data_IF_661490952212
#
_entry.id   IF_661490952212
#
_cell.length_a   1.000
_cell.length_b   1.000
_cell.length_c   1.000
_cell.angle_alpha   90.00
_cell.angle_beta   90.00
_cell.angle_gamma   90.00
#
_symmetry.space_group_name_H-M   'P 1'
#
loop_
_entity.id
_entity.type
_entity.pdbx_description
1 polymer ?
#
# COMPACT_ATOMS: atom_id res chain seq x y z
N UNK A 1 -29.41 48.31 -72.45
CA UNK A 1 -28.63 47.56 -71.88
C UNK A 1 -27.31 48.55 -71.61
N UNK A 2 -26.62 48.27 -70.57
CA UNK A 2 -25.91 47.19 -69.65
C UNK A 2 -25.92 47.44 -68.16
N UNK A 3 -26.51 46.44 -67.56
CA UNK A 3 -26.57 46.43 -65.82
C UNK A 3 -25.36 46.12 -65.19
N UNK A 4 -24.41 46.99 -64.83
CA UNK A 4 -22.36 46.42 -64.37
C UNK A 4 -22.84 46.47 -62.42
N UNK A 5 -23.13 45.38 -62.23
CA UNK A 5 -22.69 44.64 -60.58
C UNK A 5 -21.82 45.46 -59.99
N UNK A 6 -22.28 46.22 -59.11
CA UNK A 6 -21.79 46.56 -58.04
C UNK A 6 -21.97 45.62 -56.78
N UNK A 7 -22.57 44.56 -57.42
CA UNK A 7 -23.00 43.02 -56.02
C UNK A 7 -21.44 42.15 -55.87
N UNK A 8 -20.50 42.43 -56.75
CA UNK A 8 -19.42 41.39 -56.52
C UNK A 8 -18.33 41.65 -55.44
N UNK A 9 -18.14 43.30 -55.02
CA UNK A 9 -17.19 43.61 -54.46
C UNK A 9 -17.86 42.92 -52.63
N UNK A 10 -18.67 43.15 -52.45
CA UNK A 10 -19.36 42.70 -50.86
C UNK A 10 -19.27 41.46 -50.71
N UNK A 11 -19.57 40.71 -51.74
CA UNK A 11 -19.19 39.10 -51.87
C UNK A 11 -17.78 38.74 -51.67
N UNK A 12 -16.76 39.40 -52.11
CA UNK A 12 -15.46 39.14 -51.71
C UNK A 12 -15.09 39.64 -50.51
N UNK A 13 -15.33 40.67 -49.72
CA UNK A 13 -15.06 41.31 -48.65
C UNK A 13 -15.65 40.33 -47.67
N UNK A 14 -17.03 39.83 -47.67
CA UNK A 14 -17.67 38.73 -46.48
C UNK A 14 -16.48 37.59 -46.84
N UNK A 15 -16.27 37.08 -48.25
CA UNK A 15 -15.62 35.56 -47.69
C UNK A 15 -14.41 35.96 -47.64
N UNK A 16 -13.66 36.83 -47.48
CA UNK A 16 -12.48 36.96 -46.90
C UNK A 16 -12.55 37.27 -45.22
N UNK A 17 -13.60 37.22 -44.95
CA UNK A 17 -13.60 37.75 -43.36
C UNK A 17 -14.11 36.23 -42.75
N UNK A 18 -14.86 35.39 -43.44
CA UNK A 18 -15.23 33.92 -43.16
C UNK A 18 -13.66 33.33 -42.95
N UNK A 19 -13.32 33.24 -44.04
CA UNK A 19 -12.02 32.64 -44.22
C UNK A 19 -11.34 32.89 -43.26
N UNK A 20 -10.63 33.97 -42.21
CA UNK A 20 -10.07 34.39 -41.52
C UNK A 20 -10.26 34.05 -40.25
N UNK A 21 -11.93 33.60 -40.18
CA UNK A 21 -12.43 33.34 -38.64
C UNK A 21 -12.44 31.41 -38.76
N UNK A 22 -12.37 30.75 -39.76
CA UNK A 22 -11.92 29.82 -39.69
C UNK A 22 -10.74 29.33 -39.49
N UNK A 23 -9.52 29.99 -40.07
CA UNK A 23 -8.21 30.01 -39.60
C UNK A 23 -7.68 29.94 -38.35
N UNK A 24 -8.55 31.30 -37.54
CA UNK A 24 -8.36 31.33 -36.27
C UNK A 24 -8.22 30.33 -35.38
N UNK A 25 -9.51 29.92 -36.13
CA UNK A 25 -10.47 28.64 -34.93
C UNK A 25 -9.69 27.14 -35.30
N UNK A 26 -8.76 27.17 -36.07
CA UNK A 26 -8.43 25.81 -36.27
C UNK A 26 -6.70 25.73 -35.39
N UNK A 27 -6.10 26.53 -34.91
CA UNK A 27 -4.82 27.03 -34.47
C UNK A 27 -5.31 26.84 -32.76
N UNK A 28 -6.17 27.18 -32.16
CA UNK A 28 -6.53 26.75 -30.92
C UNK A 28 -6.93 25.50 -30.27
N UNK A 29 -5.86 24.39 -31.38
CA UNK A 29 -6.86 22.77 -30.97
C UNK A 29 -5.60 22.00 -30.62
N UNK A 30 -4.49 22.31 -30.52
CA UNK A 30 -3.37 21.91 -30.23
C UNK A 30 -2.42 22.41 -29.37
N UNK A 31 -2.54 21.80 -28.00
CA UNK A 31 -1.31 22.29 -27.00
C UNK A 31 -2.24 22.18 -25.48
N UNK A 32 -2.86 21.92 -25.02
CA UNK A 32 -2.86 21.41 -23.64
C UNK A 32 -4.29 20.16 -23.59
N UNK A 33 -3.44 18.95 -24.07
CA UNK A 33 -4.02 17.76 -23.51
C UNK A 33 -4.01 17.96 -21.81
N UNK A 34 -5.45 17.50 -21.37
CA UNK A 34 -5.17 17.68 -19.73
C UNK A 34 -4.81 16.21 -19.06
N UNK A 35 -3.31 15.95 -19.36
CA UNK A 35 -2.69 15.01 -18.24
C UNK A 35 -2.56 15.24 -17.04
N UNK A 36 -2.97 16.10 -16.70
CA UNK A 36 -3.16 16.36 -14.99
C UNK A 36 -4.22 15.28 -14.12
N UNK A 37 -4.32 14.39 -14.88
CA UNK A 37 -5.47 13.51 -14.20
C UNK A 37 -5.05 12.13 -14.69
N UNK A 38 -3.64 11.63 -14.51
CA UNK A 38 -3.07 10.60 -14.28
C UNK A 38 -1.36 11.15 -13.35
N UNK A 39 -1.14 11.82 -12.28
CA UNK A 39 -0.37 11.91 -11.43
C UNK A 39 -0.69 12.10 -10.25
N UNK A 40 -1.60 11.19 -10.16
CA UNK A 40 -2.42 10.92 -8.83
C UNK A 40 -2.09 8.83 -8.59
N UNK A 41 -1.39 8.62 -8.97
CA UNK A 41 -1.11 6.89 -8.78
C UNK A 41 0.54 7.33 -8.55
N UNK A 42 1.02 8.04 -7.59
CA UNK A 42 1.96 7.42 -6.82
C UNK A 42 1.75 8.18 -5.33
N UNK A 43 1.04 7.26 -4.63
CA UNK A 43 1.23 7.16 -3.49
C UNK A 43 1.39 5.67 -3.64
N UNK A 44 2.90 5.59 -3.58
CA UNK A 44 4.11 4.73 -3.66
C UNK A 44 4.18 5.07 -2.39
N UNK A 45 4.18 4.31 -1.55
CA UNK A 45 4.65 3.50 -0.38
C UNK A 45 5.31 4.09 0.87
N UNK A 46 4.77 5.46 1.35
CA UNK A 46 4.40 6.03 2.53
C UNK A 46 4.18 5.10 3.27
N UNK A 47 5.40 4.58 4.15
CA UNK A 47 5.11 3.24 4.94
C UNK A 47 4.03 4.01 6.07
N UNK A 48 2.80 3.22 5.40
CA UNK A 48 1.78 2.87 6.76
C UNK A 48 2.62 1.62 7.51
N UNK A 49 3.39 1.82 8.32
CA UNK A 49 3.66 0.82 9.24
C UNK A 49 2.55 1.55 9.99
N UNK A 50 1.58 -0.06 9.90
CA UNK A 50 0.67 0.16 10.50
C UNK A 50 1.09 0.27 12.09
N UNK A 51 0.34 0.97 13.13
CA UNK A 51 1.26 1.37 14.32
C UNK A 51 0.61 0.33 15.20
N UNK A 52 0.86 -0.96 14.51
CA UNK A 52 1.04 -2.64 15.74
C UNK A 52 1.48 -2.07 17.14
N UNK A 53 0.32 -2.11 17.36
CA UNK A 53 0.40 -1.87 18.96
C UNK A 53 1.16 -2.69 19.99
N UNK A 54 2.12 -2.30 20.38
CA UNK A 54 3.35 -2.87 21.15
C UNK A 54 2.78 -4.18 21.93
N UNK A 55 1.71 -4.37 22.40
CA UNK A 55 1.13 -5.35 22.49
C UNK A 55 0.52 -6.89 21.71
N UNK A 56 0.71 -6.45 20.42
CA UNK A 56 0.26 -7.08 19.47
C UNK A 56 1.56 -8.20 18.74
N UNK A 57 3.19 -7.06 19.06
CA UNK A 57 4.00 -7.59 19.07
C UNK A 57 4.33 -8.54 19.90
N UNK A 58 4.26 -8.21 20.89
CA UNK A 58 4.59 -9.22 22.09
C UNK A 58 3.59 -10.27 21.86
N UNK A 59 2.71 -10.54 21.74
CA UNK A 59 1.49 -11.68 21.10
C UNK A 59 1.84 -12.05 19.89
N UNK A 60 2.49 -11.94 18.97
CA UNK A 60 3.11 -12.22 18.00
C UNK A 60 4.46 -13.01 18.32
N UNK A 61 5.40 -12.69 19.19
CA UNK A 61 6.58 -13.19 19.84
C UNK A 61 6.41 -14.15 20.52
N UNK A 62 5.37 -14.17 21.49
CA UNK A 62 4.67 -15.30 22.23
C UNK A 62 4.73 -16.81 21.45
N UNK A 63 3.67 -16.42 20.16
CA UNK A 63 2.91 -17.25 19.81
C UNK A 63 4.37 -17.99 18.65
N UNK A 64 5.45 -17.55 18.23
CA UNK A 64 6.33 -18.18 18.04
C UNK A 64 7.47 -19.34 19.16
N UNK A 65 7.35 -18.71 20.22
CA UNK A 65 7.81 -19.07 21.47
C UNK A 65 7.61 -20.53 21.97
N UNK A 66 6.08 -20.52 21.56
CA UNK A 66 5.44 -21.81 22.15
C UNK A 66 5.28 -22.84 21.02
N UNK A 67 5.21 -24.12 21.59
CA UNK A 67 5.07 -24.97 19.94
C UNK A 67 3.45 -25.60 20.10
N UNK A 68 3.46 -26.09 19.25
CA UNK A 68 1.95 -26.02 18.70
C UNK A 68 1.17 -24.79 18.58
N UNK A 69 1.77 -23.91 18.05
CA UNK A 69 0.81 -22.48 18.05
C UNK A 69 0.06 -22.17 16.52
N UNK A 70 -0.89 -22.94 16.32
CA UNK A 70 -1.55 -23.07 15.39
C UNK A 70 -3.45 -21.96 15.84
N UNK A 71 -3.48 -21.57 14.47
CA UNK A 71 -4.67 -20.97 14.92
C UNK A 71 -5.28 -20.69 16.17
N UNK A 72 -4.60 -20.47 17.41
CA UNK A 72 -5.42 -20.06 18.77
C UNK A 72 -6.11 -18.87 18.95
N UNK A 73 -6.77 -18.77 19.96
CA UNK A 73 -6.95 -17.79 20.21
C UNK A 73 -6.15 -17.33 21.52
N UNK A 74 -6.80 -16.12 22.24
CA UNK A 74 -5.68 -15.31 23.06
C UNK A 74 -5.64 -16.13 24.42
N UNK A 75 -6.99 -16.77 24.67
CA UNK A 75 -7.29 -17.81 26.20
C UNK A 75 -6.08 -19.24 25.78
N UNK A 76 -6.45 -19.53 24.74
CA UNK A 76 -5.56 -20.95 24.57
C UNK A 76 -4.30 -20.44 24.79
N UNK A 77 -3.81 -19.22 23.97
CA UNK A 77 -1.80 -18.94 23.69
C UNK A 77 -1.31 -18.63 25.09
N UNK A 78 -2.36 -18.13 26.05
CA UNK A 78 -1.83 -17.78 27.18
C UNK A 78 -1.93 -18.88 28.51
N UNK A 79 -2.91 -20.12 28.00
CA UNK A 79 -3.24 -21.44 28.95
C UNK A 79 -1.76 -22.15 28.69
N UNK A 80 -1.60 -22.10 27.59
CA UNK A 80 -0.72 -23.56 26.62
C UNK A 80 0.73 -23.01 27.06
N UNK A 81 0.69 -21.14 27.02
CA UNK A 81 2.34 -20.45 27.45
C UNK A 81 2.26 -21.10 29.15
N UNK A 82 1.07 -20.84 29.91
CA UNK A 82 1.14 -21.15 31.10
C UNK A 82 1.52 -22.96 31.53
N UNK A 83 0.91 -23.95 30.84
CA UNK A 83 1.81 -25.23 30.87
C UNK A 83 3.05 -25.47 30.40
N UNK A 84 3.16 -24.97 29.20
CA UNK A 84 4.37 -24.95 28.28
C UNK A 84 5.82 -24.57 29.34
N UNK A 85 5.43 -23.43 30.00
CA UNK A 85 6.58 -23.01 31.42
C UNK A 85 6.67 -24.17 32.24
N UNK A 86 5.55 -24.56 32.90
CA UNK A 86 5.40 -25.56 34.11
C UNK A 86 6.32 -26.68 33.29
N UNK A 87 6.44 -27.02 32.28
CA UNK A 87 6.47 -28.34 31.55
C UNK A 87 8.43 -28.05 31.32
N UNK A 88 8.99 -27.07 31.07
CA UNK A 88 9.80 -26.30 30.91
C UNK A 88 11.11 -26.62 32.45
N UNK A 89 10.51 -26.21 33.46
CA UNK A 89 10.82 -25.60 34.72
C UNK A 89 10.78 -27.26 35.31
N UNK A 90 9.76 -27.66 34.70
CA UNK A 90 10.12 -29.91 35.43
C UNK A 90 10.97 -29.88 34.95
N UNK A 91 10.98 -30.18 33.72
CA UNK A 91 12.46 -30.69 32.86
C UNK A 91 13.99 -30.10 32.89
N UNK A 92 13.82 -28.85 33.45
CA UNK A 92 15.08 -28.40 34.38
C UNK A 92 15.55 -28.77 35.22
N UNK A 93 14.23 -29.05 36.49
CA UNK A 93 14.92 -29.90 37.61
C UNK A 93 15.30 -31.21 37.58
N UNK A 94 14.47 -32.00 36.23
CA UNK A 94 14.73 -33.08 36.23
C UNK A 94 16.89 -33.00 35.82
N UNK A 95 16.82 -32.45 34.75
CA UNK A 95 18.18 -32.67 34.50
C UNK A 95 19.22 -32.04 35.35
N UNK A 96 19.23 -31.23 36.09
CA UNK A 96 19.53 -31.07 37.11
C UNK A 96 19.87 -32.13 38.66
N UNK A 97 18.77 -32.56 38.78
CA UNK A 97 18.56 -33.68 40.07
C UNK A 97 19.87 -34.88 39.29
N UNK A 98 19.62 -35.14 37.58
CA UNK A 98 20.33 -36.37 36.89
C UNK A 98 21.72 -35.95 36.80
N UNK A 99 21.81 -34.41 37.00
CA UNK A 99 23.58 -34.24 36.92
C UNK A 99 24.33 -34.07 38.06
N UNK A 100 22.69 -33.88 39.14
CA UNK A 100 23.82 -33.76 40.81
C UNK A 100 23.86 -35.57 40.73
N UNK A 101 23.02 -36.67 40.72
CA UNK A 101 23.32 -38.01 41.08
C UNK A 101 24.30 -38.50 39.97
N UNK A 102 24.46 -38.03 38.98
CA UNK A 102 25.95 -38.27 38.05
C UNK A 102 26.89 -37.54 38.60
N UNK A 103 27.53 -36.33 38.99
CA UNK A 103 28.57 -35.57 39.60
C UNK A 103 28.94 -36.27 41.26
N UNK A 104 27.91 -36.67 41.91
CA UNK A 104 27.94 -37.08 43.15
C UNK A 104 28.41 -38.82 43.03
N UNK A 105 28.11 -39.57 42.04
CA UNK A 105 28.54 -40.66 41.97
C UNK A 105 29.90 -40.63 41.28
N UNK A 106 31.37 -39.72 40.51
CA UNK A 106 32.36 -39.67 40.52
C UNK A 106 33.20 -39.18 41.69
N UNK A 107 33.06 -38.94 43.06
CA UNK A 107 33.61 -39.06 44.32
C UNK A 107 33.62 -40.33 44.76
#
# INVERSE_FOLDING_TARGET
ETSHSNGSLWSKLLEAKAKRRLKAKKQRKGTRSRSILMKRRAVGEGSRRLVVSPIVKKVKTLKKLIPNNGSMGLDGLFRDTAEYILSLQMRIKVMQSMVNVLTDSDE
#
